data_IF_961745622475
#
_entry.id   IF_961745622475
#
_cell.length_a   1.000
_cell.length_b   1.000
_cell.length_c   1.000
_cell.angle_alpha   90.00
_cell.angle_beta   90.00
_cell.angle_gamma   90.00
#
_symmetry.space_group_name_H-M   'P 1'
#
loop_
_entity.id
_entity.type
_entity.pdbx_description
1 polymer ?
#
# COMPACT_ATOMS: atom_id res chain seq x y z
N UNK A 1 9.85 6.90 -8.95
CA UNK A 1 8.88 6.17 -8.33
C UNK A 1 8.99 5.01 -7.16
N UNK A 2 7.93 5.23 -6.44
CA UNK A 2 7.87 4.74 -5.16
C UNK A 2 8.79 2.97 -4.99
N UNK A 3 8.93 2.77 -3.54
CA UNK A 3 9.18 1.35 -3.46
C UNK A 3 8.09 0.77 -2.46
N UNK A 4 7.52 -0.50 -3.00
CA UNK A 4 7.01 -1.13 -2.08
C UNK A 4 7.49 -2.62 -1.56
N UNK A 5 7.29 -2.97 -0.65
CA UNK A 5 8.17 -4.39 0.12
C UNK A 5 7.02 -4.73 1.32
N UNK A 6 7.11 -6.13 1.78
CA UNK A 6 6.79 -6.73 2.68
C UNK A 6 7.04 -8.22 3.23
N UNK A 7 6.30 -8.62 4.22
CA UNK A 7 6.38 -10.20 5.16
C UNK A 7 5.92 -10.31 5.26
N UNK A 8 4.94 -11.55 5.48
CA UNK A 8 4.17 -12.07 5.84
C UNK A 8 4.33 -13.78 6.52
N UNK A 9 4.24 -14.00 7.58
CA UNK A 9 4.37 -15.70 7.87
C UNK A 9 5.19 -15.61 9.52
N UNK A 10 5.42 -16.24 9.50
CA UNK A 10 6.00 -16.69 11.33
C UNK A 10 7.54 -16.62 10.74
N UNK A 11 8.31 -15.62 11.81
CA UNK A 11 9.68 -14.97 12.33
C UNK A 11 9.41 -14.45 13.65
N UNK A 12 10.59 -15.02 13.69
CA UNK A 12 11.13 -14.47 15.17
C UNK A 12 11.05 -12.72 15.40
N UNK A 13 10.68 -12.38 16.57
CA UNK A 13 10.38 -10.86 16.52
C UNK A 13 11.52 -10.00 16.53
N UNK A 14 12.82 -10.60 16.63
CA UNK A 14 13.84 -9.51 15.98
C UNK A 14 14.07 -9.82 14.44
N UNK A 15 14.07 -10.53 14.01
CA UNK A 15 14.47 -11.66 12.59
C UNK A 15 13.17 -10.71 11.35
N UNK A 16 11.84 -10.67 12.17
CA UNK A 16 10.58 -9.60 11.43
C UNK A 16 10.99 -8.61 11.01
N UNK A 17 11.41 -8.15 12.22
CA UNK A 17 12.13 -6.12 12.05
C UNK A 17 12.75 -5.70 11.53
N UNK A 18 14.22 -6.88 11.52
CA UNK A 18 15.35 -6.65 10.71
C UNK A 18 15.02 -7.02 8.95
N UNK A 19 14.28 -7.75 9.01
CA UNK A 19 13.85 -8.17 7.67
C UNK A 19 13.10 -7.12 6.57
N UNK A 20 11.75 -6.25 7.35
CA UNK A 20 11.02 -5.64 7.06
C UNK A 20 12.31 -4.06 6.78
N UNK A 21 12.93 -3.91 7.35
CA UNK A 21 13.46 -2.23 7.29
C UNK A 21 15.07 -2.56 6.88
N UNK A 22 15.16 -3.99 6.32
CA UNK A 22 16.43 -4.21 5.36
C UNK A 22 15.79 -4.19 4.19
N UNK A 23 14.68 -4.82 3.73
CA UNK A 23 14.01 -4.70 2.25
C UNK A 23 13.36 -3.01 1.89
N UNK A 24 13.03 -2.57 3.27
CA UNK A 24 12.71 -0.72 2.98
C UNK A 24 13.76 -0.39 2.60
N UNK A 25 14.56 -0.10 3.12
CA UNK A 25 16.18 0.71 2.97
C UNK A 25 16.57 0.28 1.73
N UNK A 26 16.63 -0.56 1.14
CA UNK A 26 17.51 -1.24 -0.30
C UNK A 26 16.29 -0.58 -1.27
N UNK A 27 15.01 0.03 -1.24
CA UNK A 27 14.21 0.30 -2.05
C UNK A 27 14.32 2.01 -1.96
N UNK A 28 15.17 2.16 -0.98
CA UNK A 28 15.50 3.99 -0.88
C UNK A 28 15.83 4.94 -2.52
N UNK A 29 17.06 4.01 -2.88
CA UNK A 29 16.75 4.87 -4.44
C UNK A 29 15.40 5.40 -5.36
N UNK A 30 14.14 4.50 -4.75
CA UNK A 30 13.13 4.59 -5.95
C UNK A 30 12.59 5.61 -5.52
N UNK A 31 12.61 6.08 -3.83
CA UNK A 31 11.86 7.02 -3.08
C UNK A 31 12.39 7.54 -2.02
N UNK A 32 13.27 8.34 -2.02
CA UNK A 32 13.74 9.43 -1.40
C UNK A 32 13.47 10.61 -0.13
N UNK A 33 11.65 10.92 -0.56
CA UNK A 33 11.31 11.65 0.02
C UNK A 33 10.72 11.32 1.31
N UNK A 34 9.93 10.50 1.41
CA UNK A 34 9.88 10.11 2.81
C UNK A 34 9.77 8.64 3.02
N UNK A 35 9.45 7.89 4.21
CA UNK A 35 9.70 6.38 4.33
C UNK A 35 8.90 5.90 5.76
N UNK A 36 8.23 4.74 5.36
CA UNK A 36 7.42 4.52 6.27
C UNK A 36 7.35 3.00 6.29
N UNK A 37 6.97 2.31 7.74
CA UNK A 37 6.73 0.94 8.18
C UNK A 37 5.93 0.95 8.72
N UNK A 38 4.95 -0.60 8.23
CA UNK A 38 4.07 -0.56 9.70
C UNK A 38 4.00 -2.10 9.78
N UNK A 39 4.10 -2.59 10.95
CA UNK A 39 4.17 -4.01 11.59
C UNK A 39 3.06 -4.35 12.10
N UNK A 40 2.58 -5.59 12.37
CA UNK A 40 1.31 -6.33 13.12
C UNK A 40 2.19 -7.25 13.70
N UNK A 41 2.87 -7.90 14.45
CA UNK A 41 3.80 -9.23 15.04
C UNK A 41 2.58 -9.90 15.31
N UNK A 42 1.30 -10.11 15.75
CA UNK A 42 0.26 -10.73 16.42
C UNK A 42 -0.38 -11.43 15.11
N UNK A 43 -0.29 -10.82 13.74
CA UNK A 43 -0.77 -11.16 12.49
C UNK A 43 0.01 -11.87 11.47
N UNK A 44 1.86 -11.68 11.45
CA UNK A 44 2.24 -12.54 11.03
C UNK A 44 2.92 -10.83 10.10
N UNK A 45 2.52 -10.16 10.13
CA UNK A 45 2.83 -9.38 8.25
C UNK A 45 3.39 -7.85 9.22
N UNK A 46 4.20 -7.24 7.86
CA UNK A 46 4.81 -6.03 8.04
C UNK A 46 4.41 -5.41 6.62
N UNK A 47 4.65 -3.99 6.27
CA UNK A 47 4.78 -3.40 5.24
C UNK A 47 5.83 -2.47 5.17
N UNK A 48 6.76 -2.20 4.26
CA UNK A 48 7.41 -1.21 3.84
C UNK A 48 7.12 -0.24 2.73
N UNK A 49 7.33 1.17 3.12
CA UNK A 49 7.07 1.84 2.00
C UNK A 49 8.14 2.96 1.29
N UNK A 50 8.63 2.84 0.13
CA UNK A 50 9.68 4.49 0.53
C UNK A 50 9.28 5.33 -0.96
N UNK A 51 9.03 6.23 -0.05
CA UNK A 51 7.81 7.19 -0.98
C UNK A 51 8.94 8.30 -2.24
N UNK A 52 8.34 8.73 -3.42
CA UNK A 52 8.43 9.83 -4.03
C UNK A 52 7.48 10.62 -4.01
N UNK A 53 7.32 11.66 -3.83
CA UNK A 53 6.23 12.37 -3.78
C UNK A 53 6.01 12.96 -5.21
N UNK A 54 4.71 12.86 -5.24
CA UNK A 54 4.48 13.34 -6.80
C UNK A 54 3.12 14.44 -6.52
N UNK A 55 1.77 13.70 -6.69
CA UNK A 55 0.81 14.37 -6.27
C UNK A 55 0.80 15.06 -5.37
N UNK A 56 0.89 14.95 -4.45
CA UNK A 56 0.67 14.85 -3.02
C UNK A 56 2.18 15.50 -2.19
N UNK A 57 3.11 16.45 -1.79
CA UNK A 57 3.92 16.63 -1.34
C UNK A 57 3.76 17.09 0.37
N UNK A 58 2.62 16.59 1.02
CA UNK A 58 2.43 16.60 2.13
C UNK A 58 2.72 15.21 2.72
N UNK A 59 2.66 15.44 4.43
CA UNK A 59 2.69 14.45 4.95
C UNK A 59 1.53 13.46 4.90
N UNK A 60 0.18 14.13 4.06
CA UNK A 60 -0.66 13.48 4.08
C UNK A 60 -0.86 12.12 3.41
N UNK A 61 0.41 12.00 2.36
CA UNK A 61 0.55 11.20 1.33
C UNK A 61 1.67 10.28 2.10
N UNK A 62 1.16 10.08 3.49
CA UNK A 62 2.35 9.37 4.22
C UNK A 62 1.37 7.45 3.88
N UNK A 63 2.36 6.65 3.98
CA UNK A 63 2.66 5.42 3.84
C UNK A 63 3.34 4.37 4.70
N UNK A 64 3.03 2.98 5.14
CA UNK A 64 1.78 2.60 4.51
C UNK A 64 0.36 3.21 5.53
N UNK A 65 -0.48 3.76 5.01
CA UNK A 65 -1.41 4.09 4.82
C UNK A 65 -2.48 3.40 5.49
N UNK A 66 -3.35 3.60 7.18
CA UNK A 66 -4.57 2.61 7.22
C UNK A 66 -5.77 3.48 6.72
N UNK A 67 -6.93 2.61 6.43
CA UNK A 67 -8.21 3.30 5.75
C UNK A 67 -8.99 3.95 6.96
N UNK A 68 -9.48 5.08 6.19
CA UNK A 68 -10.69 5.65 7.51
C UNK A 68 -11.46 4.44 8.64
N UNK A 69 -11.83 3.31 7.81
CA UNK A 69 -12.67 2.60 8.65
C UNK A 69 -11.76 1.79 9.74
N UNK A 70 -10.32 1.64 9.76
CA UNK A 70 -8.99 1.26 10.41
C UNK A 70 -9.12 -0.39 9.81
N UNK A 71 -9.36 -1.01 9.39
CA UNK A 71 -9.79 -2.40 8.95
C UNK A 71 -8.45 -2.57 7.77
N UNK A 72 -8.40 -2.22 6.70
CA UNK A 72 -7.13 -2.25 6.23
C UNK A 72 -5.79 -1.51 6.19
N UNK A 73 -4.95 -1.71 5.94
CA UNK A 73 -3.30 -1.08 5.74
C UNK A 73 -2.55 -1.17 4.65
N UNK A 74 -2.68 -0.06 3.30
CA UNK A 74 -2.56 -0.28 2.19
C UNK A 74 -0.80 0.10 1.85
N UNK A 75 -0.04 -0.22 1.00
CA UNK A 75 0.94 0.37 0.60
C UNK A 75 0.76 0.34 -1.49
N UNK A 76 1.82 1.78 -1.55
CA UNK A 76 0.97 1.72 -2.94
C UNK A 76 2.20 2.31 -3.71
N UNK A 77 2.35 1.85 -5.31
CA UNK A 77 3.24 2.19 -5.80
C UNK A 77 2.83 2.39 -7.53
N UNK A 78 2.39 3.44 -7.64
CA UNK A 78 1.68 4.07 -8.95
C UNK A 78 0.92 5.23 -9.43
N UNK A 79 0.12 5.21 -9.82
CA UNK A 79 -0.92 6.55 -10.22
C UNK A 79 -2.62 6.18 -10.17
N UNK A 80 -3.32 6.43 -10.11
CA UNK A 80 -4.78 6.21 -10.29
C UNK A 80 -4.84 7.92 -11.05
N UNK A 81 -5.05 7.07 -12.74
CA UNK A 81 -5.30 8.71 -13.30
C UNK A 81 -6.73 8.90 -12.87
N UNK A 82 -8.08 8.53 -12.98
CA UNK A 82 -9.28 8.91 -12.69
C UNK A 82 -9.86 8.95 -10.63
N UNK A 83 -8.37 9.30 -10.10
CA UNK A 83 -8.61 9.62 -8.79
C UNK A 83 -9.48 10.38 -8.28
N UNK A 84 -9.46 11.70 -8.95
CA UNK A 84 -10.32 12.69 -8.98
C UNK A 84 -11.93 12.44 -9.23
N UNK A 85 -12.34 11.48 -10.03
CA UNK A 85 -13.36 11.39 -10.27
C UNK A 85 -14.23 10.24 -9.18
N UNK A 86 -13.19 9.31 -9.11
CA UNK A 86 -13.89 8.30 -7.73
C UNK A 86 -13.83 9.40 -6.78
N UNK A 87 -12.88 10.01 -6.45
CA UNK A 87 -13.36 11.22 -5.59
C UNK A 87 -14.07 11.42 -5.10
N UNK A 88 -14.84 12.74 -6.18
CA UNK A 88 -16.49 12.80 -5.93
C UNK A 88 -17.07 12.30 -5.82
N UNK A 89 -17.11 11.07 -6.28
CA UNK A 89 -18.45 10.38 -6.49
C UNK A 89 -18.36 9.41 -4.69
N UNK A 90 -17.12 9.30 -4.20
CA UNK A 90 -16.99 9.04 -2.86
C UNK A 90 -17.63 10.31 -1.65
N UNK A 91 -16.73 11.32 -2.44
CA UNK A 91 -17.94 12.51 -1.50
C UNK A 91 -19.02 12.79 -1.09
N UNK A 92 -19.71 12.29 -2.18
CA UNK A 92 -21.14 12.02 -2.19
C UNK A 92 -21.71 10.60 -1.39
N UNK A 93 -20.94 9.88 -1.32
CA UNK A 93 -21.21 8.34 -0.57
C UNK A 93 -20.95 8.58 1.05
N UNK A 94 -19.92 9.03 1.03
CA UNK A 94 -18.78 8.85 2.06
C UNK A 94 -19.42 9.69 3.50
N UNK A 95 -20.99 10.37 3.89
CA UNK A 95 -21.09 10.98 4.80
C UNK A 95 -20.29 11.92 5.20
N UNK A 96 -20.12 12.77 4.80
CA UNK A 96 -19.01 13.74 4.86
C UNK A 96 -17.85 13.76 5.25
N UNK A 97 -17.17 12.46 4.67
CA UNK A 97 -15.32 12.34 5.00
C UNK A 97 -14.42 13.42 4.33
N UNK A 98 -13.81 13.97 5.67
CA UNK A 98 -12.93 14.74 5.28
C UNK A 98 -11.50 14.54 5.03
N UNK A 99 -10.99 15.19 3.92
CA UNK A 99 -10.21 14.66 2.67
C UNK A 99 -9.18 15.60 4.03
N UNK A 100 -7.81 14.83 3.77
CA UNK A 100 -6.39 15.25 4.64
C UNK A 100 -5.38 15.81 3.86
N UNK A 101 -5.48 15.05 2.54
CA UNK A 101 -4.62 15.45 1.33
C UNK A 101 -5.22 15.46 0.16
N UNK A 102 -4.62 15.40 -0.91
CA UNK A 102 -4.54 15.36 -2.63
C UNK A 102 -4.32 13.89 -3.31
N UNK A 103 -3.86 12.80 -2.29
CA UNK A 103 -3.21 11.85 -2.80
C UNK A 103 -4.43 11.02 -3.27
N UNK A 104 -3.60 10.39 -4.74
CA UNK A 104 -4.55 9.20 -5.13
C UNK A 104 -4.74 7.85 -4.10
N UNK A 105 -3.84 7.96 -3.19
CA UNK A 105 -3.59 6.93 -2.43
C UNK A 105 -4.76 7.22 -1.16
N UNK A 106 -4.79 8.17 -1.03
CA UNK A 106 -6.05 8.28 0.10
C UNK A 106 -7.32 8.05 -0.44
N UNK A 107 -7.60 8.66 -1.87
CA UNK A 107 -8.71 8.35 -2.45
C UNK A 107 -8.80 6.87 -2.88
N UNK A 108 -8.17 5.93 -3.18
CA UNK A 108 -7.79 4.29 -3.28
C UNK A 108 -8.06 4.18 -1.67
N UNK A 109 -7.54 4.50 -0.15
CA UNK A 109 -8.12 4.35 0.74
C UNK A 109 -9.51 3.93 1.23
N UNK A 110 -10.04 5.36 0.71
CA UNK A 110 -11.65 5.68 1.30
C UNK A 110 -12.51 4.81 0.23
N UNK A 111 -11.93 4.37 -1.06
CA UNK A 111 -12.67 3.52 -2.13
C UNK A 111 -12.36 2.42 -1.64
N UNK A 112 -11.71 2.35 -0.79
CA UNK A 112 -11.60 0.24 -0.41
C UNK A 112 -12.50 -0.05 0.69
N UNK A 113 -12.37 1.18 2.26
CA UNK A 113 -13.42 1.04 2.98
C UNK A 113 -14.79 1.44 2.38
N UNK A 114 -15.50 2.00 1.45
CA UNK A 114 -16.87 1.96 0.66
C UNK A 114 -17.19 0.68 -0.04
N UNK A 115 -16.45 0.73 -0.90
CA UNK A 115 -17.10 -0.33 -1.75
C UNK A 115 -16.21 -1.91 -1.87
N UNK A 116 -15.32 -2.14 -1.13
CA UNK A 116 -14.35 -3.10 -0.94
C UNK A 116 -13.42 -3.04 -1.84
N UNK A 117 -12.57 -4.10 -1.94
CA UNK A 117 -11.24 -3.98 -2.70
C UNK A 117 -11.52 -4.25 -3.97
N UNK A 118 -12.74 -5.28 -4.04
CA UNK A 118 -12.99 -6.11 -5.72
C UNK A 118 -13.45 -5.14 -6.27
N UNK A 119 -14.66 -4.55 -6.05
CA UNK A 119 -15.18 -3.39 -6.54
C UNK A 119 -14.88 -1.79 -6.67
N UNK A 120 -13.70 -1.61 -5.97
CA UNK A 120 -12.64 -0.85 -5.76
C UNK A 120 -11.65 -0.71 -7.37
N UNK A 121 -10.91 -2.21 -7.11
CA UNK A 121 -10.06 -2.43 -8.37
C UNK A 121 -10.55 -2.71 -9.70
N UNK A 122 -11.72 -2.74 -9.78
CA UNK A 122 -12.67 -3.01 -11.18
C UNK A 122 -12.96 -0.71 -11.19
N UNK A 123 -12.97 -0.17 -10.36
CA UNK A 123 -13.50 0.93 -11.29
C UNK A 123 -11.71 1.47 -11.48
N UNK A 124 -10.35 1.55 -10.87
CA UNK A 124 -8.83 1.96 -10.94
C UNK A 124 -9.11 1.96 -12.83
N UNK A 125 -8.47 3.11 -12.89
CA UNK A 125 -7.73 3.28 -14.43
C UNK A 125 -6.43 3.92 -13.79
N UNK A 126 -5.21 2.88 -14.33
CA UNK A 126 -3.58 3.98 -14.11
C UNK A 126 -2.70 2.30 -14.24
N UNK A 127 -1.71 3.00 -13.42
CA UNK A 127 -0.35 2.10 -13.33
C UNK A 127 -0.12 1.66 -12.04
N UNK A 128 -0.39 0.35 -11.81
CA UNK A 128 0.02 0.73 -9.84
C UNK A 128 0.46 -1.28 -9.66
N UNK A 129 1.08 -0.96 -8.55
CA UNK A 129 1.65 -2.16 -7.85
C UNK A 129 0.76 -1.82 -6.07
N UNK A 130 -0.32 -2.59 -5.20
CA UNK A 130 -0.80 -2.26 -4.45
C UNK A 130 -0.48 -3.44 -3.69
N UNK A 131 -0.38 -3.18 -2.21
CA UNK A 131 -0.65 -4.25 -1.04
C UNK A 131 -1.43 -4.29 -0.14
N UNK A 132 -2.53 -4.67 0.23
CA UNK A 132 -3.52 -4.58 1.12
C UNK A 132 -3.62 -5.39 2.10
N UNK A 133 -3.49 -5.07 3.38
CA UNK A 133 -4.25 -5.95 4.60
C UNK A 133 -4.77 -5.88 4.88
N UNK A 134 -6.12 -6.62 4.99
CA UNK A 134 -7.37 -6.63 5.65
C UNK A 134 -7.08 -7.35 7.36
N UNK A 135 -7.50 -6.15 7.84
CA UNK A 135 -6.94 -6.81 9.43
C UNK A 135 -8.11 -7.40 10.04
N UNK A 136 -9.12 -7.63 9.41
CA UNK A 136 -10.52 -8.64 9.79
C UNK A 136 -10.61 -10.14 9.14
N UNK A 137 -10.38 -10.00 8.25
CA UNK A 137 -9.75 -11.40 7.78
C UNK A 137 -8.54 -12.04 7.53
N UNK A 138 -7.92 -11.35 8.14
CA UNK A 138 -6.30 -11.54 8.26
C UNK A 138 -5.73 -11.98 6.56
N UNK A 139 -5.84 -11.48 5.72
CA UNK A 139 -5.63 -11.45 4.34
C UNK A 139 -5.04 -10.51 3.92
N UNK A 140 -3.53 -11.01 3.18
CA UNK A 140 -2.43 -9.98 2.29
C UNK A 140 -3.46 -10.25 0.91
N UNK A 141 -3.33 -8.80 -0.17
CA UNK A 141 -3.98 -9.04 -0.97
C UNK A 141 -2.96 -8.25 -1.88
N UNK A 142 -2.27 -8.72 -3.27
CA UNK A 142 -1.49 -7.92 -3.98
C UNK A 142 -2.14 -7.75 -5.60
N UNK A 143 -2.30 -6.50 -6.28
CA UNK A 143 -2.37 -6.22 -6.92
C UNK A 143 -1.48 -5.36 -7.88
N UNK A 144 -1.63 -5.90 -9.16
CA UNK A 144 -0.76 -5.46 -9.95
C UNK A 144 -1.66 -4.51 -11.26
N UNK A 145 -1.27 -3.86 -12.09
CA UNK A 145 -2.43 -2.68 -13.04
C UNK A 145 -2.29 -4.13 -14.27
N UNK A 146 -3.26 -4.01 -15.39
CA UNK A 146 -3.41 -4.99 -16.08
C UNK A 146 -2.36 -5.18 -17.73
N UNK A 147 -1.68 -4.06 -17.40
CA UNK A 147 -0.41 -3.89 -18.37
C UNK A 147 0.78 -4.71 -17.56
N UNK A 148 0.82 -4.65 -16.24
CA UNK A 148 1.70 -5.01 -15.39
C UNK A 148 3.03 -3.54 -15.30
N UNK A 149 2.64 -2.22 -15.29
CA UNK A 149 3.55 -1.15 -15.43
C UNK A 149 4.61 -1.46 -14.70
N UNK A 150 3.79 -0.84 -13.34
CA UNK A 150 4.71 -1.79 -12.23
C UNK A 150 5.07 -2.46 -11.69
N UNK A 151 6.03 -3.04 -11.38
CA UNK A 151 6.78 -3.95 -10.94
C UNK A 151 6.29 -4.57 -9.54
N UNK A 152 5.84 -5.78 -9.24
CA UNK A 152 5.26 -6.75 -8.15
C UNK A 152 6.36 -7.41 -8.44
N UNK A 153 7.24 -8.36 -7.42
CA UNK A 153 7.80 -9.57 -7.64
C UNK A 153 7.64 -10.32 -5.80
N UNK A 154 7.33 -11.45 -5.86
CA UNK A 154 6.88 -11.96 -4.63
C UNK A 154 7.27 -13.72 -5.18
N UNK A 155 7.52 -14.14 -3.49
CA UNK A 155 8.01 -15.39 -3.40
C UNK A 155 8.07 -15.93 -2.28
N UNK A 156 8.53 -16.86 -2.03
CA UNK A 156 8.52 -17.76 -0.65
C UNK A 156 10.41 -17.75 -0.54
N UNK A 157 10.69 -17.48 1.09
CA UNK A 157 11.70 -18.00 1.49
C UNK A 157 11.85 -18.38 3.07
N UNK A 158 12.25 -19.94 2.95
CA UNK A 158 12.28 -20.20 4.76
C UNK A 158 10.67 -20.16 5.21
N UNK A 159 9.86 -20.47 4.68
CA UNK A 159 8.47 -20.73 4.75
C UNK A 159 7.88 -19.42 5.29
N UNK A 160 8.37 -18.30 4.70
CA UNK A 160 8.41 -16.73 4.74
C UNK A 160 7.76 -16.20 3.44
N UNK A 161 6.55 -15.52 3.39
CA UNK A 161 5.85 -14.80 1.90
C UNK A 161 6.60 -13.67 2.33
N UNK A 162 7.73 -13.06 0.97
CA UNK A 162 8.28 -11.73 0.62
C UNK A 162 7.61 -11.06 -1.17
N UNK A 163 7.50 -9.76 -0.80
CA UNK A 163 7.10 -9.32 -1.52
C UNK A 163 8.00 -7.88 -1.85
N UNK A 164 7.53 -7.03 -3.05
CA UNK A 164 8.56 -6.00 -3.46
C UNK A 164 8.79 -5.92 -4.61
N UNK A 165 9.39 -4.43 -5.00
CA UNK A 165 8.93 -3.68 -6.10
C UNK A 165 10.18 -4.81 -6.89
N UNK A 166 11.49 -4.52 -5.94
CA UNK A 166 12.60 -5.05 -7.00
C UNK A 166 12.94 -6.57 -6.41
N UNK A 167 13.43 -7.51 -6.95
CA UNK A 167 14.33 -8.96 -6.39
C UNK A 167 16.02 -7.93 -6.22
N UNK A 168 16.08 -8.32 -4.38
CA UNK A 168 17.26 -7.66 -4.08
C UNK A 168 17.73 -8.93 -2.88
#
# INVERSE_FOLDING_TARGET
>A
MCGITGVFGNLGQEEFDNAIHTMSASLSHRGPDDKGVWINKGDGIALGHQRLSVIDLSSAGHQPMVSPCGRFSIIFNGEIYNHLDLRKELSDLANHYSWYGHSDTETLSVAISNWGIEKTLQRLVGMFAIAIWDKKEKNLSLVRDRFGEKPLYYGWSRGVFLFGSELK
#
